data_IF_655144301523
#
_entry.id   IF_655144301523
#
_cell.length_a   1.000
_cell.length_b   1.000
_cell.length_c   1.000
_cell.angle_alpha   90.00
_cell.angle_beta   90.00
_cell.angle_gamma   90.00
#
_symmetry.space_group_name_H-M   'P 1'
#
loop_
_entity.id
_entity.type
_entity.pdbx_description
1 polymer ?
#
# COMPACT_ATOMS: atom_id res chain seq x y z
N UNK A 1 -14.95 -3.55 8.84
CA UNK A 1 -13.51 -4.05 9.11
C UNK A 1 -12.64 -2.66 9.03
N UNK A 2 -11.77 -2.47 10.51
CA UNK A 2 -11.10 -1.39 10.81
C UNK A 2 -9.74 -1.53 10.13
N UNK A 3 -9.06 -0.22 9.79
CA UNK A 3 -8.10 -0.71 9.00
C UNK A 3 -6.54 -1.15 9.75
N UNK A 4 -5.86 -2.35 9.37
CA UNK A 4 -4.85 -2.45 9.83
C UNK A 4 -3.49 -2.99 9.11
N UNK A 5 -2.47 -2.34 9.45
CA UNK A 5 -2.20 -1.91 10.86
C UNK A 5 -2.51 -0.68 11.12
N UNK A 6 -2.45 -0.20 12.09
CA UNK A 6 -2.69 1.27 12.52
C UNK A 6 -2.38 2.42 12.32
N UNK A 7 -3.12 3.76 12.32
CA UNK A 7 -1.98 4.57 11.48
C UNK A 7 -0.92 5.15 11.76
N UNK A 8 -0.86 5.05 13.57
CA UNK A 8 0.47 5.60 13.99
C UNK A 8 1.43 4.89 13.55
N UNK A 9 1.44 3.53 13.13
CA UNK A 9 2.12 2.66 12.53
C UNK A 9 2.80 2.57 11.17
N UNK A 10 1.50 3.12 11.07
CA UNK A 10 2.09 3.13 8.67
C UNK A 10 2.68 5.01 8.90
N UNK A 11 2.37 5.82 9.73
CA UNK A 11 3.25 7.21 9.74
C UNK A 11 4.94 6.99 10.69
N UNK A 12 5.04 5.70 11.28
CA UNK A 12 6.40 5.64 11.37
C UNK A 12 7.28 5.40 10.19
N UNK A 13 6.37 5.15 8.91
CA UNK A 13 7.38 4.90 7.70
C UNK A 13 6.77 5.81 6.86
N UNK A 14 5.74 6.31 6.82
CA UNK A 14 5.33 7.45 5.81
C UNK A 14 5.16 8.66 6.95
N UNK A 15 6.05 9.78 7.21
CA UNK A 15 5.89 10.65 8.14
C UNK A 15 3.92 11.68 7.67
N UNK A 16 4.04 11.79 6.66
CA UNK A 16 2.94 12.50 5.79
C UNK A 16 1.65 11.75 5.25
N UNK A 17 1.01 12.45 6.13
CA UNK A 17 -0.87 11.33 5.59
C UNK A 17 -1.14 11.74 4.34
N UNK A 18 -0.79 12.18 4.14
CA UNK A 18 -1.06 13.05 2.64
C UNK A 18 -0.50 11.90 1.42
N UNK A 19 0.99 12.30 1.98
CA UNK A 19 1.97 11.06 1.40
C UNK A 19 1.82 9.85 1.21
N UNK A 20 1.41 9.22 2.45
CA UNK A 20 0.88 8.18 2.90
C UNK A 20 -0.55 7.40 1.74
N UNK A 21 -1.63 8.30 2.01
CA UNK A 21 -2.54 8.12 0.94
C UNK A 21 -2.18 7.93 -0.53
N UNK A 22 -0.87 8.73 -1.00
CA UNK A 22 -0.96 8.65 -2.55
C UNK A 22 0.14 7.54 -2.55
N UNK A 23 0.76 6.93 -1.98
CA UNK A 23 1.54 5.48 -1.89
C UNK A 23 0.95 4.36 -2.15
N UNK A 24 -0.21 4.25 -0.82
CA UNK A 24 -0.91 3.44 -0.89
C UNK A 24 -1.69 3.36 -2.28
N UNK A 25 -2.63 4.32 -2.37
CA UNK A 25 -3.47 4.52 -3.39
C UNK A 25 -2.66 4.21 -4.92
N UNK A 26 -1.54 4.68 -4.66
CA UNK A 26 -0.85 4.35 -6.23
C UNK A 26 -0.37 2.75 -6.51
N UNK A 27 0.28 2.22 -5.24
CA UNK A 27 0.77 0.75 -4.93
C UNK A 27 -0.82 -0.18 -5.59
N UNK A 28 -1.70 0.17 -4.20
CA UNK A 28 -3.37 -0.65 -4.74
C UNK A 28 -3.72 -0.59 -5.83
N UNK A 29 -3.06 0.38 -7.01
CA UNK A 29 -3.85 0.14 -8.07
C UNK A 29 -3.05 -0.56 -9.37
N UNK A 30 -1.61 -0.67 -8.52
CA UNK A 30 -0.69 -1.97 -9.15
C UNK A 30 -0.84 -3.45 -9.49
N UNK A 31 -1.03 -3.62 -7.74
CA UNK A 31 -1.68 -4.63 -7.41
C UNK A 31 -2.72 -5.31 -8.32
N UNK A 32 -3.97 -4.29 -8.40
CA UNK A 32 -5.29 -4.48 -8.97
C UNK A 32 -4.52 -4.93 -10.48
N UNK A 33 -4.29 -4.14 -11.33
CA UNK A 33 -3.37 -4.23 -12.63
C UNK A 33 -3.08 -5.95 -13.10
N UNK A 34 -2.22 -5.86 -11.76
CA UNK A 34 -1.44 -7.32 -11.83
C UNK A 34 -2.09 -8.66 -11.53
N UNK A 35 -2.99 -8.15 -11.02
CA UNK A 35 -4.29 -9.87 -10.44
C UNK A 35 -5.17 -9.47 -12.53
N UNK A 36 -5.62 -8.51 -12.83
CA UNK A 36 -5.99 -8.63 -14.25
C UNK A 36 -5.45 -9.03 -15.15
N UNK A 37 -4.00 -8.77 -14.77
CA UNK A 37 -3.11 -9.04 -16.09
C UNK A 37 -3.15 -10.85 -16.30
N UNK A 38 -2.38 -11.02 -14.86
CA UNK A 38 -2.30 -12.46 -14.63
C UNK A 38 -3.94 -13.03 -14.53
N UNK A 39 -4.82 -12.70 -14.50
CA UNK A 39 -6.44 -13.48 -14.21
C UNK A 39 -6.46 -14.01 -12.95
N UNK A 40 -5.09 -13.72 -12.07
CA UNK A 40 -5.16 -14.32 -10.38
C UNK A 40 -6.30 -13.85 -9.75
N UNK A 41 -7.23 -13.87 -8.84
CA UNK A 41 -8.13 -13.51 -8.28
C UNK A 41 -7.84 -13.22 -6.65
N UNK A 42 -7.41 -11.56 -6.36
CA UNK A 42 -6.86 -11.41 -5.58
C UNK A 42 -7.47 -11.69 -4.05
N UNK A 43 -6.89 -12.46 -2.72
CA UNK A 43 -7.36 -12.76 -1.35
C UNK A 43 -8.11 -11.56 -0.81
N UNK A 44 -7.43 -10.65 -0.95
CA UNK A 44 -7.48 -9.28 -0.16
C UNK A 44 -7.73 -8.27 -0.85
N UNK A 45 -8.66 -7.31 -0.16
CA UNK A 45 -8.47 -5.63 -1.31
C UNK A 45 -6.90 -5.58 -1.51
N UNK A 46 -6.41 -4.55 -3.20
CA UNK A 46 -5.80 -4.12 -3.19
C UNK A 46 -5.03 -3.43 -2.17
N UNK A 47 -5.97 -2.42 -1.27
CA UNK A 47 -5.48 -1.12 -0.77
C UNK A 47 -4.95 -2.27 0.53
N UNK A 48 -5.78 -3.01 1.18
CA UNK A 48 -5.46 -3.52 2.65
C UNK A 48 -3.97 -4.55 2.10
N UNK A 49 -3.66 -5.08 0.58
CA UNK A 49 -2.27 -5.42 0.60
C UNK A 49 -1.35 -4.51 1.02
N UNK A 50 -1.49 -3.34 -0.12
CA UNK A 50 -0.89 -2.17 -0.13
C UNK A 50 -0.62 -1.43 1.51
N UNK A 51 -1.42 -0.97 2.41
CA UNK A 51 -1.34 -0.97 3.56
C UNK A 51 -0.24 -1.80 4.67
N UNK A 52 -0.24 -2.97 4.01
CA UNK A 52 0.45 -4.12 4.86
C UNK A 52 1.66 -3.99 4.32
N UNK A 53 1.96 -3.70 2.78
CA UNK A 53 3.27 -3.39 2.71
C UNK A 53 3.98 -2.59 2.75
N UNK A 54 3.23 -1.28 3.31
CA UNK A 54 3.74 0.06 3.97
C UNK A 54 4.61 -0.35 4.90
N UNK A 55 3.42 -0.71 6.09
CA UNK A 55 4.07 -1.30 7.15
C UNK A 55 5.09 -1.83 7.91
N UNK A 56 5.00 -3.34 6.22
CA UNK A 56 6.54 -3.87 6.47
C UNK A 56 7.83 -3.10 5.97
N UNK A 57 7.78 -2.08 5.35
CA UNK A 57 8.52 -1.10 4.81
C UNK A 57 8.98 -1.73 3.47
N UNK A 58 8.06 -2.51 2.57
CA UNK A 58 8.69 -2.87 1.41
C UNK A 58 8.59 -1.72 0.53
N UNK A 59 7.82 -0.76 0.84
CA UNK A 59 7.58 0.47 0.09
C UNK A 59 8.83 1.55 0.51
N UNK A 60 10.15 0.97 0.25
CA UNK A 60 10.71 2.40 0.61
C UNK A 60 10.77 2.98 -0.88
N UNK A 61 10.62 4.40 -0.22
CA UNK A 61 10.82 5.59 -0.92
C UNK A 61 11.93 5.98 -1.85
N UNK A 62 12.60 5.02 -2.35
CA UNK A 62 13.82 5.33 -2.94
C UNK A 62 13.81 5.31 -4.66
N UNK A 63 12.85 6.49 -5.16
CA UNK A 63 13.21 6.91 -6.02
C UNK A 63 12.72 8.69 -5.79
N UNK A 64 13.41 9.43 -5.70
CA UNK A 64 13.31 11.04 -6.13
C UNK A 64 14.60 10.98 -6.13
N UNK A 65 15.38 10.51 -7.58
CA UNK A 65 16.45 11.40 -8.42
C UNK A 65 15.75 12.42 -9.47
#
# INVERSE_FOLDING_TARGET
>A
MMLYPAMKDLLKKVPSRYQLVNVVAHRAREIASEAELTGEPLEDKPVSIAIREVAEGKLDRTEQE
#
